data_IF_544616204614
#
_entry.id   IF_544616204614
#
_cell.length_a   1.000
_cell.length_b   1.000
_cell.length_c   1.000
_cell.angle_alpha   90.00
_cell.angle_beta   90.00
_cell.angle_gamma   90.00
#
_symmetry.space_group_name_H-M   'P 1'
#
loop_
_entity.id
_entity.type
_entity.pdbx_description
1 polymer ?
#
# COMPACT_ATOMS: atom_id res chain seq x y z
N UNK A 1 -21.91 -7.52 27.00
CA UNK A 1 -23.08 -6.89 26.51
C UNK A 1 -23.53 -5.98 27.77
N UNK A 2 -23.05 -5.82 28.91
CA UNK A 2 -23.67 -5.32 29.54
C UNK A 2 -22.75 -3.25 29.81
N UNK A 3 -22.10 -3.40 29.14
CA UNK A 3 -21.52 -1.81 29.13
C UNK A 3 -21.91 -1.19 27.47
N UNK A 4 -22.10 -2.02 26.69
CA UNK A 4 -22.89 -1.93 25.61
C UNK A 4 -24.37 -1.62 25.68
N UNK A 5 -24.97 -2.60 26.67
CA UNK A 5 -26.34 -1.49 26.80
C UNK A 5 -26.71 -0.82 28.07
N UNK A 6 -25.81 -0.22 28.82
CA UNK A 6 -25.32 1.10 29.40
C UNK A 6 -25.45 1.92 28.76
N UNK A 7 -24.54 2.06 27.73
CA UNK A 7 -24.49 3.00 26.60
C UNK A 7 -25.07 3.00 25.47
N UNK A 8 -26.15 2.24 25.42
CA UNK A 8 -27.32 2.52 24.71
C UNK A 8 -28.31 3.12 25.33
N UNK A 9 -28.20 2.85 26.49
CA UNK A 9 -29.36 3.43 28.00
C UNK A 9 -29.34 5.71 27.93
N UNK A 10 -27.73 5.30 27.56
CA UNK A 10 -27.41 6.54 27.55
C UNK A 10 -27.43 7.65 26.34
N UNK A 11 -27.06 6.82 25.29
CA UNK A 11 -27.10 7.46 23.90
C UNK A 11 -28.51 7.07 23.19
N UNK A 12 -29.41 6.33 23.64
CA UNK A 12 -30.80 6.47 23.01
C UNK A 12 -30.73 4.95 21.89
N UNK A 13 -29.59 4.68 21.89
CA UNK A 13 -29.46 4.02 20.21
C UNK A 13 -28.86 2.29 21.07
N UNK A 14 -30.14 1.64 20.44
CA UNK A 14 -29.52 -0.01 20.19
C UNK A 14 -29.61 -1.11 18.94
N UNK A 15 -28.55 -1.76 20.01
CA UNK A 15 -27.98 -2.27 18.90
C UNK A 15 -28.67 -3.77 18.23
N UNK A 16 -28.72 -3.86 16.91
CA UNK A 16 -29.61 -5.05 16.04
C UNK A 16 -28.17 -6.12 16.24
N UNK A 17 -28.77 -6.84 17.38
CA UNK A 17 -28.27 -8.17 17.68
C UNK A 17 -28.36 -9.25 16.24
N UNK A 18 -29.61 -9.24 15.54
CA UNK A 18 -29.70 -9.99 14.17
C UNK A 18 -28.28 -10.18 13.23
N UNK A 19 -27.84 -8.47 12.95
CA UNK A 19 -26.74 -8.04 12.44
C UNK A 19 -25.31 -8.42 13.04
N UNK A 20 -25.19 -8.78 14.09
CA UNK A 20 -24.29 -8.72 14.84
C UNK A 20 -23.30 -9.84 14.62
N UNK A 21 -22.50 -10.07 13.82
CA UNK A 21 -21.76 -11.25 13.59
C UNK A 21 -20.31 -11.27 14.47
N UNK A 22 -20.09 -12.44 15.02
CA UNK A 22 -18.87 -12.57 16.01
C UNK A 22 -17.59 -13.55 14.76
N UNK A 23 -16.45 -12.53 14.54
CA UNK A 23 -15.64 -13.30 13.38
C UNK A 23 -14.01 -13.75 14.32
N UNK A 24 -13.71 -14.63 15.12
CA UNK A 24 -12.57 -14.89 15.65
C UNK A 24 -11.46 -14.88 14.42
N UNK A 25 -10.45 -14.07 14.96
CA UNK A 25 -9.15 -13.58 15.05
C UNK A 25 -7.97 -14.41 15.38
N UNK A 26 -7.37 -15.41 14.65
CA UNK A 26 -6.01 -15.96 15.38
C UNK A 26 -6.25 -17.08 15.50
N UNK A 27 -5.64 -18.01 15.84
CA UNK A 27 -5.30 -20.09 16.33
C UNK A 27 -5.58 -20.04 17.16
N UNK A 28 -5.62 -19.47 18.29
CA UNK A 28 -5.87 -19.22 19.85
C UNK A 28 -6.85 -19.22 20.55
N UNK A 29 -7.83 -18.48 19.31
CA UNK A 29 -9.33 -18.01 20.43
C UNK A 29 -10.42 -19.43 20.19
N UNK A 30 -10.22 -20.41 19.51
CA UNK A 30 -11.09 -21.81 19.63
C UNK A 30 -11.65 -22.67 21.03
N UNK A 31 -10.43 -21.87 21.90
CA UNK A 31 -10.64 -22.49 23.34
C UNK A 31 -11.71 -22.16 24.24
N UNK A 32 -12.48 -20.60 23.74
CA UNK A 32 -13.35 -20.41 24.86
C UNK A 32 -14.49 -20.75 24.03
N UNK A 33 -15.03 -21.08 24.45
CA UNK A 33 -16.63 -21.23 24.12
C UNK A 33 -17.76 -20.56 23.99
N UNK A 34 -17.94 -19.46 22.82
CA UNK A 34 -18.30 -18.62 22.18
C UNK A 34 -19.94 -18.73 22.36
N UNK A 35 -20.54 -20.38 23.05
CA UNK A 35 -21.89 -20.80 23.32
C UNK A 35 -22.22 -19.43 24.27
N UNK A 36 -21.51 -18.76 25.35
CA UNK A 36 -22.24 -18.11 26.11
C UNK A 36 -22.78 -16.13 25.46
N UNK A 37 -22.58 -16.48 23.96
CA UNK A 37 -22.88 -15.20 23.23
C UNK A 37 -23.50 -15.49 22.45
N UNK A 38 -24.77 -13.96 22.21
CA UNK A 38 -25.73 -14.23 21.12
C UNK A 38 -25.32 -13.98 20.07
N UNK A 39 -23.91 -14.29 19.65
CA UNK A 39 -23.77 -13.45 18.20
C UNK A 39 -23.55 -14.84 17.42
N UNK A 40 -23.96 -14.64 15.75
CA UNK A 40 -23.85 -15.82 14.87
C UNK A 40 -21.97 -15.92 14.61
N UNK A 41 -21.29 -16.91 14.84
CA UNK A 41 -20.02 -17.03 14.57
C UNK A 41 -19.86 -17.01 13.27
N UNK A 42 -19.14 -16.03 12.76
CA UNK A 42 -19.09 -16.18 10.86
C UNK A 42 -17.90 -16.13 10.60
N UNK A 43 -17.50 -17.24 9.55
CA UNK A 43 -16.22 -17.44 8.78
C UNK A 43 -15.58 -16.28 8.04
N UNK A 44 -16.75 -15.14 7.70
CA UNK A 44 -16.21 -14.33 7.11
C UNK A 44 -17.29 -13.04 6.92
N UNK A 45 -16.98 -11.97 7.10
CA UNK A 45 -17.75 -10.76 7.60
C UNK A 45 -17.76 -9.42 6.80
N UNK A 46 -18.50 -8.94 6.31
CA UNK A 46 -18.49 -7.80 4.71
C UNK A 46 -17.92 -6.89 6.15
N UNK A 47 -16.71 -5.89 5.69
CA UNK A 47 -16.88 -4.49 6.40
C UNK A 47 -16.73 -3.70 5.38
N UNK A 48 -17.55 -2.23 5.50
CA UNK A 48 -17.38 -1.16 4.35
C UNK A 48 -17.23 -1.64 2.98
N UNK A 49 -17.85 -2.70 2.83
CA UNK A 49 -17.99 -3.21 1.36
C UNK A 49 -16.20 -4.14 0.85
N UNK A 50 -15.88 -4.37 1.83
CA UNK A 50 -14.96 -5.66 1.71
C UNK A 50 -15.14 -6.59 2.64
N UNK A 51 -15.05 -7.95 1.78
CA UNK A 51 -15.12 -9.08 2.72
C UNK A 51 -13.60 -9.37 3.57
N UNK A 52 -13.73 -9.43 5.10
CA UNK A 52 -12.80 -9.86 5.39
C UNK A 52 -12.88 -11.55 6.11
N UNK A 53 -12.01 -12.68 5.91
CA UNK A 53 -12.13 -13.90 6.08
C UNK A 53 -10.93 -14.18 6.86
N UNK A 54 -11.33 -15.18 8.06
CA UNK A 54 -10.57 -15.41 8.98
C UNK A 54 -8.90 -15.74 8.75
N UNK A 55 -9.00 -16.53 7.41
CA UNK A 55 -8.16 -16.71 6.62
C UNK A 55 -7.67 -16.12 5.66
N UNK A 56 -6.78 -15.62 5.43
CA UNK A 56 -6.09 -14.70 3.97
C UNK A 56 -5.92 -15.06 2.86
N UNK A 57 -6.19 -16.35 2.72
CA UNK A 57 -6.15 -16.78 1.33
C UNK A 57 -7.24 -16.82 0.47
N UNK A 58 -8.13 -16.47 1.17
CA UNK A 58 -9.56 -16.26 0.35
C UNK A 58 -9.98 -14.70 0.00
N UNK A 59 -8.97 -14.13 0.53
CA UNK A 59 -9.49 -12.53 0.01
C UNK A 59 -9.33 -11.50 -0.86
N UNK A 60 -8.06 -12.37 -2.02
CA UNK A 60 -8.59 -12.47 -3.37
C UNK A 60 -9.52 -12.93 -4.10
N UNK A 61 -10.19 -13.89 -3.34
CA UNK A 61 -11.90 -14.45 -4.67
C UNK A 61 -12.56 -13.74 -3.69
N UNK A 62 -12.77 -13.97 -2.84
CA UNK A 62 -13.99 -12.78 -2.11
C UNK A 62 -13.96 -11.93 -2.12
N UNK A 63 -13.12 -10.45 -2.79
CA UNK A 63 -13.24 -9.28 -3.19
C UNK A 63 -13.27 -9.28 -4.53
N UNK A 64 -11.34 -9.39 -4.77
CA UNK A 64 -11.37 -9.26 -6.46
C UNK A 64 -12.20 -10.20 -7.72
N UNK A 65 -12.28 -11.08 -7.50
CA UNK A 65 -12.64 -12.19 -8.48
C UNK A 65 -14.07 -12.06 -8.21
N UNK A 66 -15.24 -12.05 -7.25
CA UNK A 66 -16.40 -11.89 -6.62
C UNK A 66 -16.84 -10.47 -7.51
N UNK A 67 -15.67 -9.27 -7.63
CA UNK A 67 -16.03 -7.65 -8.14
C UNK A 67 -16.15 -7.74 -9.59
N UNK A 68 -14.45 -9.06 -9.85
CA UNK A 68 -14.83 -9.02 -11.45
C UNK A 68 -15.59 -9.98 -12.21
N UNK A 69 -16.29 -10.76 -11.56
CA UNK A 69 -17.59 -11.55 -11.94
C UNK A 69 -18.97 -10.76 -12.31
N UNK A 70 -18.85 -9.77 -11.11
CA UNK A 70 -20.38 -8.75 -11.37
C UNK A 70 -19.65 -7.67 -12.42
N UNK A 71 -18.71 -6.93 -12.70
CA UNK A 71 -18.01 -6.05 -13.88
C UNK A 71 -18.69 -6.80 -14.82
N UNK A 72 -17.52 -8.26 -15.16
CA UNK A 72 -18.47 -9.01 -16.69
C UNK A 72 -19.33 -8.86 -17.12
N UNK A 73 -20.77 -9.40 -16.24
CA UNK A 73 -22.16 -9.60 -16.23
C UNK A 73 -22.32 -8.04 -16.69
N UNK A 74 -21.89 -6.86 -16.20
CA UNK A 74 -22.47 -5.36 -16.85
C UNK A 74 -21.57 -5.62 -18.25
N UNK A 75 -20.76 -5.60 -18.24
CA UNK A 75 -19.78 -5.54 -19.95
C UNK A 75 -21.16 -6.52 -20.61
N UNK A 76 -21.11 -7.60 -20.23
CA UNK A 76 -21.81 -7.75 -20.92
C UNK A 76 -23.31 -7.39 -21.89
N UNK A 77 -24.39 -7.22 -20.60
CA UNK A 77 -25.11 -6.29 -20.85
C UNK A 77 -25.26 -5.15 -21.64
N UNK A 78 -24.23 -4.23 -21.38
CA UNK A 78 -23.48 -2.70 -21.93
C UNK A 78 -23.23 -3.25 -23.48
N UNK A 79 -22.47 -4.28 -23.34
CA UNK A 79 -22.11 -4.69 -24.99
C UNK A 79 -23.41 -4.94 -25.73
N UNK A 80 -24.53 -4.85 -25.49
CA UNK A 80 -25.83 -5.62 -26.18
C UNK A 80 -26.03 -3.82 -26.92
N UNK A 81 -25.37 -2.86 -25.81
CA UNK A 81 -26.23 -1.46 -26.58
C UNK A 81 -25.51 -1.55 -27.52
N UNK A 82 -25.87 -0.56 -28.84
CA UNK A 82 -24.82 -0.08 -29.80
C UNK A 82 -24.04 1.12 -29.24
N UNK A 83 -22.96 0.99 -28.59
CA UNK A 83 -22.27 2.16 -28.00
C UNK A 83 -20.68 2.46 -29.63
N UNK A 84 -20.48 3.67 -29.25
CA UNK A 84 -19.68 4.23 -30.14
C UNK A 84 -18.24 3.69 -29.36
N UNK A 85 -17.14 3.67 -30.01
CA UNK A 85 -15.76 3.49 -29.04
C UNK A 85 -15.33 4.31 -28.02
N UNK A 86 -15.65 5.38 -28.51
CA UNK A 86 -15.72 6.51 -27.11
C UNK A 86 -16.70 6.12 -25.90
N UNK A 87 -17.79 5.99 -26.29
CA UNK A 87 -18.85 5.17 -25.25
C UNK A 87 -18.65 4.31 -24.59
N UNK A 88 -17.62 2.85 -24.83
CA UNK A 88 -17.54 2.01 -24.30
C UNK A 88 -16.08 2.52 -23.55
N UNK A 89 -15.55 3.32 -24.14
CA UNK A 89 -14.03 3.50 -22.88
C UNK A 89 -14.69 4.62 -21.61
N UNK A 90 -15.80 5.18 -21.84
CA UNK A 90 -16.15 5.81 -20.77
C UNK A 90 -17.05 5.12 -19.60
N UNK A 91 -17.77 4.09 -20.40
CA UNK A 91 -18.31 2.91 -19.38
C UNK A 91 -17.70 2.44 -18.54
N UNK A 92 -16.11 2.43 -19.18
CA UNK A 92 -14.96 1.68 -18.51
C UNK A 92 -14.85 2.66 -17.67
N UNK A 93 -14.92 3.67 -17.72
CA UNK A 93 -14.27 4.55 -16.71
C UNK A 93 -15.19 4.82 -15.71
N UNK A 94 -16.53 4.74 -16.24
CA UNK A 94 -17.13 5.00 -14.92
C UNK A 94 -18.03 3.94 -14.28
N UNK A 95 -18.17 2.72 -14.71
CA UNK A 95 -18.28 1.92 -13.86
C UNK A 95 -16.91 1.09 -13.60
N UNK A 96 -16.09 0.60 -14.34
CA UNK A 96 -14.92 -0.72 -14.17
C UNK A 96 -14.39 -0.15 -13.02
N UNK A 97 -13.64 1.53 -13.49
CA UNK A 97 -12.44 1.85 -12.77
C UNK A 97 -13.18 2.32 -11.38
N UNK A 98 -14.03 2.65 -11.15
CA UNK A 98 -14.18 3.41 -9.96
C UNK A 98 -14.39 2.03 -8.88
N UNK A 99 -14.90 0.80 -9.54
CA UNK A 99 -15.52 -0.45 -8.31
C UNK A 99 -13.75 -0.91 -8.33
N UNK A 100 -12.81 -0.74 -9.15
CA UNK A 100 -11.49 -1.59 -8.95
C UNK A 100 -10.54 -0.64 -8.33
N UNK A 101 -10.55 0.45 -8.20
CA UNK A 101 -9.90 1.61 -7.49
C UNK A 101 -10.19 1.71 -6.40
N UNK A 102 -11.20 1.36 -5.95
CA UNK A 102 -11.72 1.61 -4.60
C UNK A 102 -11.11 -0.07 -3.80
N UNK A 103 -11.15 -1.03 -4.15
CA UNK A 103 -10.78 -2.42 -3.75
C UNK A 103 -8.86 -2.33 -3.89
N UNK A 104 -8.55 -1.28 -4.84
CA UNK A 104 -6.82 -1.23 -5.17
C UNK A 104 -6.63 -0.28 -3.91
N UNK A 105 -7.64 0.91 -2.93
CA UNK A 105 -7.54 1.65 -2.06
C UNK A 105 -6.96 0.74 -0.70
N UNK A 106 -8.34 0.26 -0.67
CA UNK A 106 -8.58 -0.41 0.35
C UNK A 106 -7.84 -1.97 0.70
N UNK A 107 -7.50 -2.79 -0.25
CA UNK A 107 -6.80 -4.02 -0.50
C UNK A 107 -5.65 -4.18 -1.16
N UNK A 108 -4.67 -3.75 -0.55
CA UNK A 108 -3.36 -4.01 -1.66
C UNK A 108 -2.56 -5.37 -1.56
N UNK A 109 -3.19 -6.33 -1.99
CA UNK A 109 -3.30 -7.84 -1.74
C UNK A 109 -2.64 -8.74 -2.99
N UNK A 110 -2.35 -8.16 -4.15
CA UNK A 110 -2.43 -8.49 -5.16
C UNK A 110 -0.65 -8.70 -5.27
N UNK A 111 -0.33 -10.11 -5.46
CA UNK A 111 1.21 -10.51 -5.26
C UNK A 111 1.53 -10.75 -7.29
N UNK A 112 0.26 -11.64 -7.60
CA UNK A 112 0.83 -12.18 -9.27
C UNK A 112 -0.38 -11.22 -10.23
N UNK A 113 1.10 -10.16 -11.38
CA UNK A 113 0.11 -9.91 -12.12
C UNK A 113 -0.94 -10.69 -13.38
N UNK A 114 -1.06 -11.61 -13.50
CA UNK A 114 -2.00 -12.56 -14.10
C UNK A 114 -3.16 -12.20 -14.18
N UNK A 115 -3.99 -11.51 -13.14
CA UNK A 115 -5.32 -10.97 -12.64
C UNK A 115 -5.26 -9.77 -13.97
N UNK A 116 -4.41 -8.87 -14.08
CA UNK A 116 -4.56 -7.85 -14.86
C UNK A 116 -4.66 -7.93 -16.27
N UNK A 117 -3.71 -9.20 -16.48
CA UNK A 117 -4.10 -9.71 -18.32
C UNK A 117 -5.36 -10.31 -18.30
N UNK A 118 -6.02 -10.85 -17.89
CA UNK A 118 -7.31 -11.40 -18.14
C UNK A 118 -8.20 -10.34 -17.80
N UNK A 119 -8.00 -9.51 -16.74
CA UNK A 119 -8.81 -8.08 -17.35
C UNK A 119 -8.89 -6.93 -17.90
N UNK A 120 -7.67 -6.63 -18.43
CA UNK A 120 -6.86 -6.10 -19.71
C UNK A 120 -7.63 -7.12 -20.74
N UNK A 121 -7.73 -8.35 -21.25
CA UNK A 121 -8.26 -9.28 -21.83
C UNK A 121 -9.78 -8.97 -22.38
N UNK A 122 -10.61 -8.78 -21.50
CA UNK A 122 -12.30 -8.91 -20.95
C UNK A 122 -12.55 -7.12 -21.44
N UNK A 123 -11.63 -6.76 -20.73
CA UNK A 123 -12.06 -5.05 -21.14
C UNK A 123 -11.97 -4.89 -22.59
N UNK A 124 -10.84 -5.19 -22.92
CA UNK A 124 -10.65 -5.15 -24.89
C UNK A 124 -11.39 -5.52 -25.58
N UNK A 125 -11.96 -7.55 -25.09
CA UNK A 125 -12.91 -8.08 -25.81
C UNK A 125 -14.42 -6.70 -26.07
N UNK A 126 -14.66 -5.94 -24.57
CA UNK A 126 -15.84 -5.16 -24.82
C UNK A 126 -15.57 -4.34 -25.36
N UNK A 127 -14.32 -2.95 -25.50
CA UNK A 127 -13.76 -1.81 -26.37
C UNK A 127 -13.69 -2.26 -27.95
N UNK A 128 -13.49 -3.67 -28.39
CA UNK A 128 -13.68 -3.99 -29.49
C UNK A 128 -15.20 -4.81 -30.17
N UNK A 129 -16.23 -4.76 -29.07
CA UNK A 129 -16.86 -5.91 -29.66
C UNK A 129 -16.36 -7.35 -30.13
N UNK A 130 -15.56 -7.94 -29.34
CA UNK A 130 -14.74 -9.14 -29.60
C UNK A 130 -14.22 -9.32 -31.00
N UNK A 131 -13.99 -7.76 -31.67
CA UNK A 131 -13.02 -7.91 -32.97
C UNK A 131 -11.50 -7.14 -32.56
N UNK A 132 -10.52 -7.74 -33.30
CA UNK A 132 -8.97 -7.52 -33.46
C UNK A 132 -8.77 -6.04 -32.92
N UNK A 133 -8.05 -5.76 -31.82
CA UNK A 133 -8.00 -4.25 -31.69
C UNK A 133 -7.20 -3.62 -32.61
N UNK A 134 -7.57 -2.57 -33.37
CA UNK A 134 -7.06 -1.83 -34.38
C UNK A 134 -6.01 -0.78 -33.64
N UNK A 135 -6.10 -0.85 -32.81
CA UNK A 135 -5.30 0.18 -31.64
C UNK A 135 -4.03 -0.96 -30.45
N UNK A 136 -2.89 -0.08 -30.32
CA UNK A 136 -1.91 -1.15 -29.18
C UNK A 136 -3.05 -0.75 -28.59
N UNK A 137 -2.92 -1.58 -27.03
CA UNK A 137 -3.58 -0.83 -26.05
C UNK A 137 -2.44 0.55 -25.30
N UNK A 138 -1.21 0.21 -25.20
CA UNK A 138 -0.21 1.52 -24.89
C UNK A 138 -0.64 2.71 -25.31
N UNK A 139 -0.94 2.73 -26.57
CA UNK A 139 -1.48 4.11 -27.50
C UNK A 139 -2.91 4.31 -27.04
N UNK A 140 -3.54 3.18 -26.82
CA UNK A 140 -5.19 3.31 -26.36
C UNK A 140 -5.00 4.00 -24.85
N UNK A 141 -4.50 3.41 -24.11
CA UNK A 141 -4.28 4.29 -22.05
C UNK A 141 -3.72 5.50 -22.10
N UNK A 142 -2.93 6.16 -23.18
CA UNK A 142 -2.60 7.55 -23.21
C UNK A 142 -3.03 8.66 -23.27
N UNK A 143 -2.78 9.43 -23.01
CA UNK A 143 -3.64 11.10 -22.54
C UNK A 143 -3.89 11.63 -23.87
N UNK A 144 -5.15 11.86 -24.27
CA UNK A 144 -5.87 12.79 -24.75
C UNK A 144 -4.63 13.50 -25.59
N UNK A 145 -4.46 14.55 -25.27
CA UNK A 145 -3.55 15.36 -25.77
C UNK A 145 -1.94 14.58 -26.24
N UNK A 146 -1.25 13.63 -26.46
CA UNK A 146 -0.62 12.29 -26.53
C UNK A 146 -1.27 11.87 -28.00
N UNK A 147 -2.03 11.74 -28.03
CA UNK A 147 -3.34 11.23 -29.11
C UNK A 147 -3.88 9.77 -28.75
N UNK A 148 -3.62 9.34 -27.52
CA UNK A 148 -4.19 8.16 -26.81
C UNK A 148 -6.18 8.99 -26.44
N UNK A 149 -7.24 7.62 -25.88
CA UNK A 149 -8.16 7.63 -25.82
C UNK A 149 -8.38 7.41 -24.26
N UNK A 150 -7.08 7.74 -23.44
CA UNK A 150 -7.46 7.20 -21.96
C UNK A 150 -8.19 6.51 -21.24
N UNK A 151 -8.04 5.36 -22.39
CA UNK A 151 -8.46 4.24 -21.56
C UNK A 151 -7.95 4.23 -20.40
N UNK A 152 -8.59 3.63 -18.95
CA UNK A 152 -7.60 3.15 -18.05
C UNK A 152 -7.08 2.07 -17.78
N UNK A 153 -6.05 1.86 -17.65
CA UNK A 153 -5.12 0.63 -17.44
C UNK A 153 -4.90 0.49 -15.81
N UNK A 154 -5.68 -0.77 -15.45
CA UNK A 154 -5.96 -0.94 -14.07
C UNK A 154 -5.07 -1.18 -13.27
N UNK A 155 -3.77 -2.43 -14.33
CA UNK A 155 -2.63 -2.01 -13.32
C UNK A 155 -1.96 -0.86 -12.83
N UNK A 156 -1.81 0.19 -13.68
CA UNK A 156 -1.02 1.37 -13.32
C UNK A 156 -2.00 1.97 -11.98
N UNK A 157 -3.60 1.91 -12.25
CA UNK A 157 -3.98 2.68 -10.76
C UNK A 157 -4.02 1.93 -9.97
N UNK A 158 -3.72 0.12 -9.48
CA UNK A 158 -2.86 -0.83 -8.80
C UNK A 158 -1.97 0.13 -8.54
N UNK A 159 -1.19 -0.03 -9.22
CA UNK A 159 0.66 0.53 -8.93
C UNK A 159 0.72 2.26 -8.30
N UNK A 160 -0.26 2.85 -8.60
CA UNK A 160 -0.33 4.16 -8.03
C UNK A 160 -1.21 3.91 -6.81
N UNK A 161 -1.99 3.35 -6.63
CA UNK A 161 -2.50 3.26 -5.14
C UNK A 161 -1.98 2.65 -3.77
N UNK A 162 -0.84 1.65 -4.32
CA UNK A 162 0.39 1.26 -3.62
C UNK A 162 1.35 2.55 -3.22
N UNK A 163 1.50 3.39 -4.00
CA UNK A 163 2.53 4.33 -3.38
C UNK A 163 1.98 5.05 -2.69
N UNK A 164 0.58 5.58 -2.22
CA UNK A 164 -0.21 6.08 -1.43
C UNK A 164 -0.07 5.34 0.54
N UNK A 165 0.09 4.14 0.20
CA UNK A 165 0.36 3.01 1.08
C UNK A 165 2.08 3.09 1.67
N UNK A 166 2.57 3.24 0.47
CA UNK A 166 4.32 2.86 0.72
C UNK A 166 4.27 4.54 1.32
N UNK A 167 3.84 5.77 0.70
CA UNK A 167 4.41 6.82 1.66
C UNK A 167 4.11 7.26 2.76
N UNK A 168 3.47 6.23 3.50
CA UNK A 168 3.64 6.35 5.46
C UNK A 168 4.56 5.45 5.30
N UNK A 169 5.24 4.65 5.02
CA UNK A 169 6.76 3.48 5.12
C UNK A 169 7.70 4.19 4.91
N UNK A 170 7.88 5.31 3.68
CA UNK A 170 9.05 6.22 3.01
C UNK A 170 9.08 7.30 3.95
N UNK A 171 8.07 8.27 4.52
CA UNK A 171 8.14 9.36 5.34
C UNK A 171 8.43 9.03 7.06
N UNK A 172 7.66 7.72 7.34
CA UNK A 172 7.79 7.81 8.85
C UNK A 172 7.07 8.39 9.81
N UNK A 173 5.83 9.05 9.44
CA UNK A 173 4.75 9.74 9.61
C UNK A 173 3.87 9.54 10.31
N UNK A 174 3.39 8.25 10.00
CA UNK A 174 1.94 7.39 11.18
C UNK A 174 2.92 6.26 11.70
N UNK A 175 2.94 7.18 13.06
CA UNK A 175 4.12 5.67 13.84
C UNK A 175 2.84 4.73 14.29
N UNK A 176 1.62 4.87 14.22
CA UNK A 176 0.56 3.72 15.35
C UNK A 176 0.07 3.26 13.75
N UNK A 177 -0.46 3.76 12.42
CA UNK A 177 -0.07 2.44 11.94
C UNK A 177 1.20 1.54 11.75
N UNK A 178 2.34 2.49 11.56
CA UNK A 178 3.62 1.90 11.32
C UNK A 178 4.24 0.58 11.94
N UNK A 179 3.48 0.97 13.79
CA UNK A 179 3.86 0.05 14.29
C UNK A 179 2.97 -1.48 14.32
N UNK A 180 1.35 -1.56 13.95
CA UNK A 180 0.64 -2.12 13.91
C UNK A 180 0.72 -3.04 12.30
N UNK A 181 1.48 -2.47 11.25
CA UNK A 181 1.82 -3.02 9.83
C UNK A 181 3.05 -3.86 10.42
N UNK A 182 3.77 -3.20 10.61
CA UNK A 182 5.04 -4.04 11.25
C UNK A 182 5.19 -4.21 12.42
N UNK A 183 4.16 -5.09 12.72
CA UNK A 183 4.40 -5.66 14.07
C UNK A 183 5.01 -7.08 14.50
N UNK A 184 5.54 -7.61 13.77
CA UNK A 184 6.74 -8.59 13.73
C UNK A 184 7.83 -8.68 12.99
N UNK A 185 8.49 -7.03 12.20
CA UNK A 185 9.45 -6.81 11.96
C UNK A 185 10.39 -6.58 12.65
N UNK A 186 11.69 -7.00 12.34
CA UNK A 186 13.15 -6.86 13.00
C UNK A 186 13.67 -5.29 13.23
N UNK A 187 13.73 -4.56 12.02
CA UNK A 187 13.93 -4.07 12.17
C UNK A 187 13.10 -2.42 11.54
N UNK A 188 13.63 -1.38 11.48
CA UNK A 188 13.05 -0.64 10.78
C UNK A 188 12.40 -0.52 9.53
N UNK A 189 11.28 -0.03 8.52
CA UNK A 189 10.82 0.40 7.12
C UNK A 189 11.85 0.59 6.28
N UNK A 190 13.01 1.43 6.31
CA UNK A 190 13.97 1.99 5.88
C UNK A 190 15.10 0.82 5.16
N UNK A 191 14.85 -0.53 6.76
CA UNK A 191 16.02 -1.44 6.79
C UNK A 191 15.49 -2.24 5.51
N UNK A 192 14.40 -2.34 5.34
CA UNK A 192 13.71 -3.33 4.25
C UNK A 192 13.48 -2.92 2.86
N UNK A 193 13.31 -1.64 2.56
CA UNK A 193 12.84 -0.64 1.42
C UNK A 193 13.98 -0.59 0.74
N UNK A 194 15.07 -0.29 1.11
CA UNK A 194 15.87 0.02 1.18
C UNK A 194 17.59 -0.21 1.33
N UNK A 195 17.57 -0.85 2.44
CA UNK A 195 19.31 -2.01 2.96
C UNK A 195 18.98 -3.52 2.02
N UNK A 196 17.80 -3.78 1.80
CA UNK A 196 17.13 -4.77 0.95
C UNK A 196 17.53 -6.10 2.55
N UNK A 197 16.92 -5.93 3.65
CA UNK A 197 16.86 -6.82 4.62
C UNK A 197 16.01 -7.70 4.50
N UNK A 198 15.15 -7.31 3.41
CA UNK A 198 13.92 -8.75 2.80
C UNK A 198 15.15 -10.10 2.55
N UNK A 199 15.94 -10.15 1.87
CA UNK A 199 16.84 -11.23 1.76
C UNK A 199 17.14 -11.84 2.93
N UNK A 200 17.19 -11.02 4.06
CA UNK A 200 17.59 -11.69 5.08
C UNK A 200 16.73 -12.23 6.12
N UNK A 201 15.91 -10.99 6.19
CA UNK A 201 14.35 -11.71 6.79
C UNK A 201 13.25 -11.75 6.04
N UNK A 202 13.20 -12.94 5.73
CA UNK A 202 11.83 -13.47 5.01
C UNK A 202 10.45 -13.06 5.46
N UNK A 203 10.27 -13.27 7.02
CA UNK A 203 8.88 -12.93 7.31
C UNK A 203 8.45 -11.34 6.98
N UNK A 204 9.16 -10.45 6.61
CA UNK A 204 8.76 -9.30 6.05
C UNK A 204 7.50 -9.85 4.67
N UNK A 205 8.30 -10.31 3.82
CA UNK A 205 7.21 -11.07 2.56
C UNK A 205 6.45 -12.10 3.36
N UNK A 206 6.13 -12.45 4.50
CA UNK A 206 5.10 -13.59 4.81
C UNK A 206 3.79 -12.46 4.73
N UNK A 207 3.55 -11.53 5.36
CA UNK A 207 2.75 -10.84 5.38
C UNK A 207 2.15 -10.27 3.68
N UNK A 208 1.17 -10.39 3.03
CA UNK A 208 0.30 -10.17 2.17
C UNK A 208 0.61 -8.77 1.74
N UNK A 209 -0.01 -7.96 2.33
CA UNK A 209 0.34 -6.52 2.01
C UNK A 209 1.48 -6.16 1.78
N UNK A 210 2.62 -6.44 2.93
CA UNK A 210 4.01 -6.15 2.88
C UNK A 210 4.61 -6.14 1.41
N UNK A 211 4.25 -7.89 1.23
CA UNK A 211 4.88 -8.44 -0.34
C UNK A 211 3.95 -7.57 -0.97
N UNK A 212 3.10 -7.51 -1.43
CA UNK A 212 2.11 -7.04 -2.59
C UNK A 212 2.84 -5.42 -2.64
N UNK A 213 2.74 -4.97 -1.94
CA UNK A 213 3.63 -3.23 -1.68
C UNK A 213 5.39 -3.15 -1.79
N UNK A 214 6.09 -3.91 -1.42
CA UNK A 214 7.43 -4.19 -1.77
C UNK A 214 7.45 -4.83 -3.01
N UNK A 215 6.47 -5.81 -3.41
CA UNK A 215 6.66 -6.03 -5.29
C UNK A 215 6.19 -4.63 -6.17
N UNK A 216 5.65 -4.00 -6.25
CA UNK A 216 5.84 -2.45 -6.34
C UNK A 216 6.68 -1.63 -6.10
N UNK A 217 7.66 -1.24 -4.95
CA UNK A 217 8.17 -0.57 -4.79
C UNK A 217 9.55 -1.45 -5.46
N UNK A 218 9.99 -2.21 -5.92
CA UNK A 218 11.39 -2.64 -6.07
C UNK A 218 11.19 -2.58 -7.70
N UNK A 219 9.80 -2.33 -8.02
CA UNK A 219 9.94 -2.67 -10.11
C UNK A 219 9.99 -0.66 -10.34
N UNK A 220 9.99 -0.05 -8.89
CA UNK A 220 10.04 1.34 -9.91
C UNK A 220 11.17 2.23 -8.94
N UNK A 221 11.48 1.36 -7.51
CA UNK A 221 12.53 2.33 -6.51
C UNK A 221 13.79 2.93 -7.47
N UNK A 222 14.60 2.51 -8.53
CA UNK A 222 15.74 2.59 -9.44
C UNK A 222 15.34 3.94 -10.54
N UNK A 223 13.54 3.85 -10.60
CA UNK A 223 13.53 5.16 -11.48
C UNK A 223 13.48 6.38 -11.03
N UNK A 224 12.85 5.97 -9.65
CA UNK A 224 12.81 7.24 -8.53
C UNK A 224 14.40 7.53 -8.39
N UNK A 225 14.83 6.71 -7.82
CA UNK A 225 16.02 6.97 -6.89
C UNK A 225 16.89 5.93 -7.33
N UNK A 226 17.82 6.56 -8.62
CA UNK A 226 19.12 5.74 -9.08
C UNK A 226 20.35 5.73 -7.61
N UNK A 227 20.34 6.52 -6.51
CA UNK A 227 21.34 6.76 -5.15
C UNK A 227 20.48 6.84 -4.10
N UNK A 228 21.34 6.75 -3.16
CA UNK A 228 21.00 6.93 -1.46
C UNK A 228 20.05 8.47 -1.83
N UNK A 229 18.51 7.81 -1.26
CA UNK A 229 17.69 8.74 -1.14
C UNK A 229 17.77 10.09 0.04
N UNK A 230 17.46 11.29 -0.56
CA UNK A 230 17.12 12.57 0.81
C UNK A 230 16.40 12.27 1.94
N UNK A 231 15.66 11.49 1.52
CA UNK A 231 14.51 10.93 2.49
C UNK A 231 14.71 10.04 3.48
N UNK A 232 15.46 9.16 3.09
CA UNK A 232 16.35 7.68 3.68
C UNK A 232 16.74 8.37 4.93
N UNK A 233 16.31 7.84 6.40
CA UNK A 233 16.37 7.53 7.60
C UNK A 233 17.64 6.79 7.63
N UNK A 234 19.44 6.81 8.17
CA UNK A 234 20.16 5.56 8.87
C UNK A 234 19.86 5.09 9.96
N UNK A 235 19.60 5.85 10.83
CA UNK A 235 19.16 5.25 12.02
C UNK A 235 18.43 4.68 12.28
N UNK A 236 16.24 4.58 11.65
CA UNK A 236 15.60 4.09 11.54
C UNK A 236 15.84 2.49 11.18
N UNK A 237 16.40 3.12 9.75
CA UNK A 237 17.04 1.45 9.18
C UNK A 237 18.17 0.25 10.07
N UNK A 238 18.59 0.78 10.81
CA UNK A 238 19.54 -0.24 12.20
C UNK A 238 19.07 0.01 13.01
N UNK A 239 18.74 0.44 13.53
CA UNK A 239 17.38 -0.18 14.75
C UNK A 239 16.85 -1.35 14.54
N UNK A 240 16.51 -1.76 15.82
CA UNK A 240 16.12 -3.01 16.32
C UNK A 240 14.82 -2.62 16.82
N UNK A 241 13.30 -3.03 16.03
CA UNK A 241 12.24 -2.17 15.64
C UNK A 241 11.77 -2.82 17.95
N UNK A 242 10.99 -1.72 17.86
CA UNK A 242 10.71 -2.02 19.69
C UNK A 242 9.30 -1.36 18.68
N UNK A 243 8.24 -1.61 19.83
CA UNK A 243 6.83 -0.79 20.07
C UNK A 243 6.80 0.64 20.80
N UNK A 244 6.35 1.59 19.46
CA UNK A 244 6.19 2.98 19.93
C UNK A 244 7.89 3.46 19.64
N UNK A 245 8.39 3.14 18.45
CA UNK A 245 9.14 3.79 18.24
C UNK A 245 9.28 5.04 18.19
N UNK A 246 9.85 5.98 18.67
CA UNK A 246 9.62 7.56 18.61
C UNK A 246 9.84 7.73 17.06
N UNK A 247 8.92 8.92 17.08
CA UNK A 247 8.32 9.42 15.31
C UNK A 247 9.51 10.58 14.71
N UNK A 248 10.96 11.35 15.42
CA UNK A 248 11.59 12.46 14.85
C UNK A 248 13.13 11.56 14.62
N UNK A 249 13.05 10.09 13.37
CA UNK A 249 14.23 9.61 13.08
C UNK A 249 14.16 10.96 12.10
N UNK A 250 15.76 11.34 12.08
CA UNK A 250 16.61 12.22 11.15
C UNK A 250 16.67 11.43 9.99
N UNK A 251 16.48 11.86 8.46
CA UNK A 251 17.21 11.90 7.46
C UNK A 251 18.52 12.23 6.81
N UNK A 252 17.98 11.89 5.87
CA UNK A 252 19.76 11.85 5.53
C UNK A 252 20.24 13.69 4.83
N UNK A 253 18.59 14.46 4.64
CA UNK A 253 18.47 16.12 4.15
C UNK A 253 18.56 16.58 5.50
N UNK A 254 18.72 16.29 6.99
CA UNK A 254 18.47 16.55 8.43
C UNK A 254 19.56 17.05 8.42
N UNK A 255 20.94 15.68 8.31
CA UNK A 255 21.71 15.27 8.51
C UNK A 255 23.00 15.98 7.88
N UNK A 256 22.70 16.80 7.15
CA UNK A 256 23.64 17.10 6.33
C UNK A 256 23.53 18.86 6.18
N UNK A 257 24.35 19.61 6.00
CA UNK A 257 25.08 21.11 5.69
C UNK A 257 25.51 21.19 4.57
N UNK A 258 25.11 22.21 3.90
CA UNK A 258 25.69 23.02 2.68
C UNK A 258 27.14 24.33 3.74
N UNK A 259 28.43 23.64 3.47
CA UNK A 259 29.38 24.35 3.45
C UNK A 259 30.02 24.82 1.91
N UNK A 260 29.67 25.82 1.57
CA UNK A 260 29.80 26.54 -0.09
C UNK A 260 29.48 25.03 -0.84
N UNK A 261 30.17 25.21 -1.68
CA UNK A 261 30.23 23.39 -2.90
C UNK A 261 30.14 22.28 -2.35
N UNK A 262 30.40 22.32 -1.20
CA UNK A 262 31.34 20.75 -0.17
C UNK A 262 29.71 20.47 0.71
N UNK A 263 29.55 19.34 0.47
CA UNK A 263 28.15 18.99 1.70
C UNK A 263 28.81 18.62 2.51
N UNK A 264 28.77 18.21 3.86
CA UNK A 264 29.46 18.43 4.66
C UNK A 264 28.43 17.58 6.08
N UNK A 265 28.83 16.77 7.08
CA UNK A 265 27.68 16.30 7.74
C UNK A 265 27.70 17.07 8.81
N UNK A 266 26.65 17.30 9.77
CA UNK A 266 26.37 18.29 10.84
C UNK A 266 26.92 17.67 12.44
N UNK A 267 27.38 18.29 13.00
CA UNK A 267 28.37 17.86 14.02
C UNK A 267 27.36 17.20 15.21
N UNK A 268 27.84 16.17 15.91
CA UNK A 268 27.31 15.04 16.89
C UNK A 268 26.35 16.02 17.24
N UNK A 269 27.04 17.66 18.19
CA UNK A 269 26.32 18.15 19.08
C UNK A 269 25.05 18.62 18.47
N UNK A 270 24.89 19.00 17.69
CA UNK A 270 23.62 19.60 16.95
C UNK A 270 22.68 19.07 16.19
N UNK A 271 22.98 17.54 15.92
CA UNK A 271 22.43 16.18 15.63
C UNK A 271 21.40 16.05 16.98
N UNK A 272 22.23 15.83 18.47
CA UNK A 272 22.01 15.17 19.50
C UNK A 272 21.02 15.86 19.95
N UNK A 273 20.97 17.28 19.91
CA UNK A 273 20.18 17.85 20.50
C UNK A 273 18.79 17.92 19.51
N UNK A 274 18.34 17.91 18.48
CA UNK A 274 17.41 17.67 17.53
C UNK A 274 16.65 16.09 17.82
N UNK A 275 17.36 15.38 18.26
CA UNK A 275 17.30 13.95 17.92
C UNK A 275 18.92 13.28 18.86
N UNK A 276 17.72 11.94 20.14
CA UNK A 276 19.28 11.56 20.93
C UNK A 276 19.53 10.58 19.92
N UNK A 277 21.36 10.74 19.55
CA UNK A 277 21.40 9.57 18.91
C UNK A 277 22.23 9.13 20.19
N UNK A 278 23.16 8.13 19.73
CA UNK A 278 23.71 7.09 20.06
C UNK A 278 25.94 7.70 19.88
N UNK A 279 26.37 8.08 20.98
CA UNK A 279 27.42 8.68 20.49
C UNK A 279 28.05 7.30 19.61
N UNK A 280 28.48 6.08 20.19
CA UNK A 280 28.92 4.97 19.69
C UNK A 280 28.56 5.11 17.68
N UNK A 281 27.13 5.54 17.61
CA UNK A 281 27.03 5.28 16.52
C UNK A 281 27.56 6.30 15.47
N UNK A 282 27.33 7.37 16.11
CA UNK A 282 27.80 8.55 15.01
C UNK A 282 29.88 8.49 14.90
N UNK A 283 30.05 7.58 15.51
CA UNK A 283 31.46 7.44 15.58
C UNK A 283 32.04 6.55 14.21
N UNK A 284 31.04 5.28 14.87
CA UNK A 284 31.03 4.27 13.66
C UNK A 284 30.68 4.43 12.52
N UNK A 285 30.12 4.87 12.19
CA UNK A 285 29.15 4.99 11.10
C UNK A 285 29.36 6.57 10.20
N UNK A 286 29.92 7.43 10.51
CA UNK A 286 30.57 8.42 9.95
C UNK A 286 30.79 8.68 8.72
N UNK A 287 32.20 7.66 8.25
CA UNK A 287 32.40 7.23 7.13
C UNK A 287 31.35 6.49 6.19
N UNK A 288 30.12 5.94 6.45
CA UNK A 288 29.39 5.28 5.89
C UNK A 288 28.12 6.90 5.27
N UNK A 289 27.99 7.91 6.14
CA UNK A 289 26.80 8.58 6.18
C UNK A 289 27.79 10.11 5.33
N UNK A 290 29.08 10.07 5.45
CA UNK A 290 30.19 10.78 4.68
C UNK A 290 30.17 10.44 2.83
N UNK A 291 30.23 9.10 2.93
CA UNK A 291 30.43 8.55 1.70
C UNK A 291 28.61 8.82 1.11
N UNK A 292 27.61 8.82 1.70
CA UNK A 292 26.44 8.91 1.23
C UNK A 292 25.95 10.52 1.04
N UNK A 293 26.54 11.51 1.90
CA UNK A 293 26.37 12.80 1.55
C UNK A 293 27.38 13.15 0.79
N UNK A 294 28.53 12.07 0.11
CA UNK A 294 28.81 13.10 -0.93
C UNK A 294 28.21 12.29 -2.31
N UNK A 295 27.81 11.61 -2.23
CA UNK A 295 26.96 10.81 -4.00
C UNK A 295 24.98 12.10 -3.77
N UNK A 296 25.00 12.60 -3.00
CA UNK A 296 23.54 13.44 -2.90
C UNK A 296 24.13 14.71 -3.09
N UNK A 297 25.02 14.98 -4.02
CA UNK A 297 25.30 15.97 -4.56
C UNK A 297 24.69 16.54 -6.30
N UNK A 298 23.77 15.65 -6.62
CA UNK A 298 23.48 15.62 -7.84
C UNK A 298 21.90 15.10 -7.83
N UNK A 299 20.88 14.84 -7.05
CA UNK A 299 19.44 15.06 -7.39
C UNK A 299 19.02 15.85 -6.88
N UNK A 300 18.20 16.49 -7.99
CA UNK A 300 16.92 17.56 -7.84
C UNK A 300 15.84 16.26 -7.10
N UNK A 301 15.08 17.00 -6.13
CA UNK A 301 14.16 16.59 -5.12
C UNK A 301 13.14 16.09 -6.31
N UNK A 302 12.38 14.90 -5.93
CA UNK A 302 10.86 14.88 -6.29
C UNK A 302 10.26 15.25 -5.48
N UNK A 303 9.16 16.20 -5.28
CA UNK A 303 8.69 16.72 -4.54
C UNK A 303 7.30 15.80 -4.87
N UNK A 304 7.29 14.73 -3.46
CA UNK A 304 5.85 13.83 -3.48
C UNK A 304 4.60 14.99 -2.79
N UNK A 305 3.95 15.78 -3.94
CA UNK A 305 2.75 16.40 -4.47
C UNK A 305 1.73 15.36 -4.70
N UNK A 306 0.37 14.62 -4.01
CA UNK A 306 -0.43 14.27 -4.06
C UNK A 306 -0.76 14.23 -2.52
#
# INVERSE_FOLDING_TARGET
>A
MQMIDAFGKISGYSVTWSKSELMPIGQNLFTHSFKEYQFWIAKKVKYLGVNLTAKNVNLFKDNYDKCWTEVKKDLDIWSRLKLSLLGRIAVIKMNVLPRMLFLFQTLQIIDKMDCFKRWQKDISKFVWQGKKPRIKFKTLTDAKDRGGFALPDLRLYYESAAFCWLKDWLLLENTDILDLEGFDNRFGWHAYIWYDKVKVHKGFKNHMVRKALYNVWIRYKDLFESRTPRWLSPLEAKEVKKLNMGSNWPKYFEMIEQDGEKVKLQSFEKLNSSCPISKTYFDLDYYYLLIAAHFLNHNSSFNWCC
#
